data_IF_625012795577
#
_entry.id   IF_625012795577
#
_cell.length_a   1.000
_cell.length_b   1.000
_cell.length_c   1.000
_cell.angle_alpha   90.00
_cell.angle_beta   90.00
_cell.angle_gamma   90.00
#
_symmetry.space_group_name_H-M   'P 1'
#
loop_
_entity.id
_entity.type
_entity.pdbx_description
1 polymer ?
#
# COMPACT_ATOMS: atom_id res chain seq x y z
N UNK A 1 20.60 22.13 7.91
CA UNK A 1 20.51 20.57 8.12
C UNK A 1 20.88 20.64 9.82
N UNK A 2 19.79 20.06 10.45
CA UNK A 2 19.82 19.69 12.26
C UNK A 2 21.18 18.77 12.64
N UNK A 3 21.20 18.88 13.57
CA UNK A 3 22.61 17.83 14.03
C UNK A 3 22.43 16.33 13.51
N UNK A 4 20.84 15.96 13.84
CA UNK A 4 20.46 15.18 13.79
C UNK A 4 20.81 14.20 12.23
N UNK A 5 20.39 15.55 11.32
CA UNK A 5 20.49 15.54 9.59
C UNK A 5 21.77 15.03 9.51
N UNK A 6 22.87 15.62 9.97
CA UNK A 6 24.21 15.52 9.93
C UNK A 6 24.76 14.51 10.76
N UNK A 7 24.56 13.80 11.46
CA UNK A 7 24.66 12.55 12.48
C UNK A 7 24.24 11.45 11.49
N UNK A 8 22.89 11.32 10.87
CA UNK A 8 22.11 10.61 10.09
C UNK A 8 23.21 10.53 8.76
N UNK A 9 23.38 11.33 8.09
CA UNK A 9 24.28 11.50 6.58
C UNK A 9 25.61 11.00 6.99
N UNK A 10 26.26 11.12 8.14
CA UNK A 10 27.96 10.38 7.93
C UNK A 10 26.96 9.14 8.27
N UNK A 11 25.77 8.54 9.22
CA UNK A 11 25.87 6.91 9.54
C UNK A 11 25.48 6.67 8.05
N UNK A 12 25.08 7.10 7.32
CA UNK A 12 24.48 5.79 6.05
C UNK A 12 25.85 5.81 5.15
N UNK A 13 26.96 6.55 5.36
CA UNK A 13 27.96 5.94 5.32
C UNK A 13 28.61 4.14 5.40
N UNK A 14 27.64 3.89 6.93
CA UNK A 14 28.31 2.31 7.77
C UNK A 14 26.76 1.67 8.41
N UNK A 15 26.35 1.05 7.44
CA UNK A 15 25.12 0.97 7.63
C UNK A 15 24.71 -0.01 8.34
N UNK A 16 25.51 -1.64 8.87
CA UNK A 16 25.52 -1.89 9.73
C UNK A 16 25.86 -1.09 10.69
N UNK A 17 26.49 -0.06 11.21
CA UNK A 17 26.84 0.46 12.46
C UNK A 17 25.24 1.43 12.58
N UNK A 18 24.96 1.71 11.92
CA UNK A 18 23.33 2.57 11.54
C UNK A 18 22.56 1.37 12.02
N UNK A 19 22.81 0.54 12.06
CA UNK A 19 21.40 -0.68 12.47
C UNK A 19 21.90 -0.38 13.59
N UNK A 20 23.22 -0.97 14.32
CA UNK A 20 23.13 -1.22 15.88
C UNK A 20 22.60 -0.27 16.38
N UNK A 21 23.03 0.95 15.94
CA UNK A 21 22.82 2.63 16.85
C UNK A 21 21.48 2.49 17.04
N UNK A 22 21.07 2.88 15.79
CA UNK A 22 19.04 2.72 15.99
C UNK A 22 18.41 1.75 16.81
N UNK A 23 18.59 0.58 16.76
CA UNK A 23 18.56 -0.43 17.38
C UNK A 23 18.82 -0.17 18.99
N UNK A 24 19.86 0.04 19.13
CA UNK A 24 20.33 0.79 20.85
C UNK A 24 19.57 1.71 21.86
N UNK A 25 19.34 2.33 19.74
CA UNK A 25 18.76 3.92 20.66
C UNK A 25 16.86 3.44 20.78
N UNK A 26 16.73 3.01 20.12
CA UNK A 26 14.80 2.06 20.11
C UNK A 26 14.42 1.40 21.54
N UNK A 27 15.66 0.60 21.88
CA UNK A 27 15.23 0.00 23.22
C UNK A 27 15.92 0.71 24.07
N UNK A 28 16.82 1.72 24.62
CA UNK A 28 16.62 2.72 25.36
C UNK A 28 15.54 3.58 25.47
N UNK A 29 15.12 3.96 24.60
CA UNK A 29 13.42 4.49 24.26
C UNK A 29 12.58 4.08 24.79
N UNK A 30 12.44 2.87 24.43
CA UNK A 30 11.50 2.27 24.97
C UNK A 30 11.14 1.29 25.82
N UNK A 31 12.70 1.43 26.77
CA UNK A 31 12.73 1.39 28.03
C UNK A 31 12.22 2.85 29.11
N UNK A 32 12.70 3.72 28.62
CA UNK A 32 12.32 4.94 29.50
C UNK A 32 11.37 5.41 29.10
N UNK A 33 10.18 4.54 27.88
CA UNK A 33 9.09 5.52 27.72
C UNK A 33 7.57 4.86 28.55
N UNK A 34 6.65 5.18 28.76
CA UNK A 34 5.31 4.74 29.29
C UNK A 34 5.00 3.09 28.09
N UNK A 35 4.88 2.10 29.17
CA UNK A 35 4.51 0.81 28.47
C UNK A 35 3.14 0.66 27.81
N UNK A 36 3.18 1.20 27.01
CA UNK A 36 1.22 0.97 26.15
C UNK A 36 1.44 0.06 25.47
N UNK A 37 0.22 -0.52 25.38
CA UNK A 37 0.25 -1.97 24.76
C UNK A 37 -0.46 -1.19 23.04
N UNK A 38 -1.63 -0.68 24.00
CA UNK A 38 -2.87 -0.38 23.05
C UNK A 38 -3.84 1.04 23.88
N UNK A 39 -4.15 2.04 23.10
CA UNK A 39 -5.32 3.07 23.62
C UNK A 39 -6.10 3.09 22.49
N UNK A 40 -7.35 3.48 23.11
CA UNK A 40 -8.45 3.35 21.84
C UNK A 40 -9.22 2.42 21.97
N UNK A 41 -10.67 2.79 21.60
CA UNK A 41 -12.12 1.43 21.66
C UNK A 41 -11.59 0.35 20.57
N UNK A 42 -10.54 -0.30 20.79
CA UNK A 42 -10.16 -1.32 19.67
C UNK A 42 -10.76 -2.62 19.84
N UNK A 43 -11.57 -3.45 18.51
CA UNK A 43 -11.72 -4.75 18.63
C UNK A 43 -11.03 -5.61 17.73
N UNK A 44 -10.63 -6.53 17.93
CA UNK A 44 -9.93 -7.81 17.63
C UNK A 44 -11.18 -8.58 16.70
N UNK A 45 -10.70 -9.25 15.37
CA UNK A 45 -12.03 -9.55 15.24
C UNK A 45 -11.24 -10.23 14.14
N UNK A 46 -9.95 -10.66 14.28
CA UNK A 46 -9.62 -12.36 13.58
C UNK A 46 -9.62 -12.86 15.04
N UNK A 47 -9.69 -14.55 14.52
CA UNK A 47 -9.33 -15.21 15.54
C UNK A 47 -8.01 -15.68 16.05
N UNK A 48 -8.36 -15.47 17.62
CA UNK A 48 -6.94 -16.11 18.30
C UNK A 48 -6.40 -17.59 17.84
N UNK A 49 -5.68 -18.19 17.00
CA UNK A 49 -5.80 -19.19 16.52
C UNK A 49 -4.10 -20.20 16.36
N UNK A 50 -3.11 -18.83 17.18
CA UNK A 50 -1.93 -18.96 16.64
C UNK A 50 -1.32 -18.35 15.08
N UNK A 51 -2.14 -18.54 14.39
CA UNK A 51 -1.84 -18.13 12.81
C UNK A 51 -2.05 -16.15 13.02
N UNK A 52 -1.37 -15.68 12.20
CA UNK A 52 -1.14 -13.96 11.69
C UNK A 52 -2.22 -13.77 10.75
N UNK A 53 -3.12 -12.53 11.18
CA UNK A 53 -4.29 -11.99 10.17
C UNK A 53 -4.33 -10.73 9.73
N UNK A 54 -4.38 -10.56 8.68
CA UNK A 54 -3.83 -8.97 8.28
C UNK A 54 -4.80 -8.88 6.01
N UNK A 55 -4.77 -7.86 6.00
CA UNK A 55 -5.54 -7.39 4.76
C UNK A 55 -4.60 -6.90 4.02
N UNK A 56 -3.63 -6.42 4.44
CA UNK A 56 -2.66 -5.93 3.50
C UNK A 56 -2.68 -4.33 3.03
N UNK A 57 -2.97 -3.93 2.01
CA UNK A 57 -2.89 -2.03 1.77
C UNK A 57 -3.69 -1.47 2.04
N UNK A 58 -3.94 -0.12 2.26
CA UNK A 58 -4.63 1.11 2.77
C UNK A 58 -5.41 1.41 1.73
N UNK A 59 -5.71 1.08 0.03
CA UNK A 59 -6.36 1.91 -0.86
C UNK A 59 -7.61 0.57 -1.21
N UNK A 60 -7.70 -0.44 -0.36
CA UNK A 60 -8.76 -1.22 -0.73
C UNK A 60 -9.69 -1.18 0.29
N UNK A 61 -10.86 -1.46 0.53
CA UNK A 61 -11.63 -1.89 1.79
C UNK A 61 -12.17 -3.14 2.22
N UNK A 62 -11.48 -3.93 3.37
CA UNK A 62 -11.70 -5.33 3.55
C UNK A 62 -13.33 -5.56 3.62
N UNK A 63 -13.94 -4.81 3.63
CA UNK A 63 -15.89 -5.39 4.12
C UNK A 63 -16.27 -5.36 2.53
N UNK A 64 -17.57 -6.37 3.05
CA UNK A 64 -18.16 -6.52 1.43
C UNK A 64 -19.58 -4.94 1.90
N UNK A 65 -20.43 -4.89 1.11
CA UNK A 65 -21.07 -3.55 0.61
C UNK A 65 -22.45 -3.83 1.85
N UNK A 66 -22.71 -4.49 2.59
CA UNK A 66 -23.14 -5.42 3.62
C UNK A 66 -22.71 -4.67 4.83
N UNK A 67 -21.50 -4.30 5.08
CA UNK A 67 -20.51 -4.41 6.21
C UNK A 67 -20.74 -5.83 7.13
N UNK A 68 -20.82 -6.87 6.83
CA UNK A 68 -21.01 -7.78 7.94
C UNK A 68 -20.01 -8.46 7.55
N UNK A 69 -18.99 -8.67 6.26
CA UNK A 69 -18.30 -9.66 6.05
C UNK A 69 -17.02 -9.13 5.57
N UNK A 70 -15.97 -9.47 6.02
CA UNK A 70 -14.65 -8.97 5.68
C UNK A 70 -13.64 -9.76 5.53
N UNK A 71 -12.62 -9.69 4.58
CA UNK A 71 -11.82 -10.17 3.96
C UNK A 71 -10.91 -9.98 4.50
N UNK A 72 -9.73 -11.31 4.94
CA UNK A 72 -8.36 -11.25 5.45
C UNK A 72 -7.26 -12.74 4.32
N UNK A 73 -6.24 -12.37 5.00
CA UNK A 73 -5.46 -13.03 4.37
C UNK A 73 -4.86 -13.86 6.56
N UNK A 74 -4.53 -15.17 6.03
CA UNK A 74 -3.66 -16.16 6.91
C UNK A 74 -2.93 -16.36 6.55
N UNK A 75 -1.97 -16.46 7.81
CA UNK A 75 -0.34 -17.01 7.67
C UNK A 75 -0.06 -17.46 8.83
N UNK A 76 1.41 -18.41 8.65
CA UNK A 76 1.87 -19.25 9.49
C UNK A 76 2.66 -17.97 10.24
N UNK A 77 3.40 -17.07 9.24
CA UNK A 77 3.96 -16.04 10.25
C UNK A 77 4.42 -14.70 9.47
N UNK A 78 4.14 -13.59 9.55
CA UNK A 78 4.40 -12.67 8.64
C UNK A 78 6.26 -11.50 8.77
N UNK A 79 6.84 -12.40 9.90
CA UNK A 79 8.16 -11.64 10.54
C UNK A 79 9.37 -11.98 10.28
N UNK A 80 8.96 -13.18 9.04
CA UNK A 80 10.68 -14.06 9.22
C UNK A 80 11.54 -13.52 7.73
N UNK A 81 9.75 -13.02 6.46
CA UNK A 81 10.30 -13.37 5.66
C UNK A 81 9.20 -12.36 4.69
N UNK A 82 9.46 -11.20 4.03
CA UNK A 82 8.67 -10.18 3.47
C UNK A 82 7.54 -11.00 2.57
N UNK A 83 8.05 -11.93 1.68
CA UNK A 83 7.36 -12.91 1.09
C UNK A 83 7.69 -13.74 1.05
N UNK A 84 6.97 -14.40 1.82
CA UNK A 84 7.14 -16.11 2.38
C UNK A 84 6.68 -17.04 1.25
N UNK A 85 7.62 -18.34 1.38
CA UNK A 85 7.67 -19.32 0.27
C UNK A 85 5.71 -20.05 0.23
N UNK A 86 5.34 -20.19 1.83
CA UNK A 86 4.29 -20.91 1.89
C UNK A 86 3.35 -20.15 1.72
N UNK A 87 2.33 -21.15 1.25
CA UNK A 87 0.91 -20.55 0.83
C UNK A 87 0.24 -19.97 2.34
N UNK A 88 -0.22 -18.49 1.38
CA UNK A 88 -1.82 -18.17 2.48
C UNK A 88 -2.81 -18.33 2.05
N UNK A 89 -3.63 -18.42 3.45
CA UNK A 89 -5.32 -18.52 2.98
C UNK A 89 -5.57 -17.59 3.11
N UNK A 90 -6.86 -17.25 2.21
CA UNK A 90 -7.74 -16.25 2.12
C UNK A 90 -8.95 -16.85 2.95
N UNK A 91 -9.78 -15.79 3.30
CA UNK A 91 -10.61 -16.26 4.72
C UNK A 91 -11.67 -14.53 4.31
N UNK A 92 -13.05 -15.66 4.70
CA UNK A 92 -14.18 -14.41 5.18
C UNK A 92 -14.19 -14.53 6.80
N UNK A 93 -14.25 -13.36 7.07
CA UNK A 93 -14.82 -13.43 8.70
C UNK A 93 -16.49 -12.59 8.65
N UNK A 94 -16.60 -13.17 9.55
CA UNK A 94 -18.50 -12.95 9.66
C UNK A 94 -18.31 -12.31 10.67
N UNK A 95 -18.35 -10.88 11.17
CA UNK A 95 -18.40 -9.96 12.46
C UNK A 95 -20.15 -10.13 13.46
N UNK A 96 -21.18 -10.30 11.80
CA UNK A 96 -22.15 -10.69 12.60
C UNK A 96 -22.39 -12.27 13.52
N UNK A 97 -21.29 -12.94 13.60
CA UNK A 97 -21.69 -14.44 14.18
C UNK A 97 -20.40 -13.99 14.85
N UNK A 98 -20.42 -13.79 15.72
CA UNK A 98 -18.76 -13.91 16.79
C UNK A 98 -17.49 -13.71 16.03
N UNK A 99 -17.51 -13.12 15.47
CA UNK A 99 -16.21 -13.34 14.57
C UNK A 99 -15.76 -14.33 13.28
N UNK A 100 -17.04 -15.34 13.10
CA UNK A 100 -16.30 -16.62 12.59
C UNK A 100 -15.65 -16.31 11.48
N UNK A 101 -14.22 -17.07 11.58
CA UNK A 101 -13.31 -16.96 10.06
C UNK A 101 -14.02 -18.03 9.48
N UNK A 102 -14.07 -18.35 7.95
CA UNK A 102 -14.03 -19.55 7.02
C UNK A 102 -13.07 -18.88 6.24
N UNK A 103 -12.26 -19.86 6.11
CA UNK A 103 -11.22 -20.37 4.27
C UNK A 103 -11.94 -20.25 3.56
N UNK A 104 -11.85 -19.29 2.21
CA UNK A 104 -13.04 -19.39 0.87
C UNK A 104 -11.51 -19.81 0.12
N UNK A 105 -10.17 -19.67 0.14
CA UNK A 105 -8.99 -20.31 -0.85
C UNK A 105 -8.19 -20.10 -0.44
N UNK A 106 -6.66 -20.06 -1.32
CA UNK A 106 -5.89 -20.24 -0.50
C UNK A 106 -4.76 -19.26 -2.04
N UNK A 107 -3.36 -19.24 -1.84
CA UNK A 107 -2.40 -18.28 -2.72
C UNK A 107 -1.50 -18.61 -1.99
N UNK A 108 -0.55 -18.52 -3.26
CA UNK A 108 1.50 -18.42 -3.47
C UNK A 108 1.68 -17.46 -3.44
N UNK A 109 0.94 -16.31 -4.40
CA UNK A 109 1.30 -14.73 -4.69
C UNK A 109 0.88 -13.97 -3.46
N UNK A 110 1.45 -13.61 -2.76
CA UNK A 110 1.38 -12.52 -1.44
C UNK A 110 2.95 -12.71 -1.23
N UNK A 111 3.19 -11.10 -0.38
CA UNK A 111 3.34 -10.39 0.42
C UNK A 111 3.34 -9.81 2.13
N UNK A 112 3.84 -9.38 2.94
CA UNK A 112 3.42 -9.15 4.32
C UNK A 112 2.90 -7.98 4.38
N UNK A 113 3.40 -6.57 3.15
CA UNK A 113 2.57 -5.28 3.06
C UNK A 113 1.62 -5.33 2.08
N UNK A 114 1.76 -5.63 1.24
CA UNK A 114 0.07 -5.32 0.26
C UNK A 114 -0.72 -6.85 -0.09
N UNK A 115 -0.43 -8.10 0.80
CA UNK A 115 -1.05 -9.22 0.82
C UNK A 115 -0.95 -9.96 -0.92
N UNK A 116 -2.27 -10.48 -1.06
CA UNK A 116 -2.56 -10.40 -2.81
C UNK A 116 -3.52 -10.26 -3.26
N UNK A 117 -3.06 -8.47 -3.54
CA UNK A 117 -4.30 -7.76 -3.76
C UNK A 117 -5.51 -7.90 -3.87
N UNK A 118 -6.09 -8.93 -2.65
CA UNK A 118 -7.24 -9.36 -1.80
C UNK A 118 -7.64 -8.03 -2.06
N UNK A 119 -9.47 -8.22 -2.84
CA UNK A 119 -10.55 -7.16 -2.49
C UNK A 119 -11.95 -8.15 -2.98
N UNK A 120 -12.87 -7.53 -2.79
CA UNK A 120 -14.31 -7.78 -3.02
C UNK A 120 -14.81 -6.70 -4.60
N UNK A 121 -14.89 -8.05 -5.54
CA UNK A 121 -14.88 -6.91 -6.72
C UNK A 121 -16.77 -6.71 -6.89
N UNK A 122 -16.55 -5.55 -7.56
CA UNK A 122 -17.79 -4.90 -7.81
C UNK A 122 -18.02 -5.23 -9.04
N UNK A 123 -19.51 -4.52 -9.17
CA UNK A 123 -20.27 -3.40 -9.00
C UNK A 123 -21.30 -3.83 -7.22
N UNK A 124 -21.15 -5.09 -7.13
CA UNK A 124 -21.86 -5.50 -5.91
C UNK A 124 -21.00 -5.44 -4.52
N UNK A 125 -19.84 -5.74 -4.81
CA UNK A 125 -19.19 -5.98 -3.38
C UNK A 125 -18.94 -6.73 -2.40
N UNK A 126 -20.03 -8.10 -2.86
CA UNK A 126 -20.73 -8.86 -2.34
C UNK A 126 -20.34 -10.62 -2.76
N UNK A 127 -20.68 -10.67 -4.19
CA UNK A 127 -20.82 -11.85 -4.57
C UNK A 127 -19.78 -12.29 -4.75
N UNK A 128 -18.30 -11.79 -5.34
CA UNK A 128 -17.23 -12.16 -5.73
C UNK A 128 -16.14 -11.69 -5.06
N UNK A 129 -15.30 -12.54 -5.08
CA UNK A 129 -13.39 -11.27 -4.70
C UNK A 129 -12.67 -12.23 -5.58
N UNK A 130 -11.59 -10.87 -5.66
CA UNK A 130 -10.47 -11.25 -6.45
C UNK A 130 -8.98 -11.04 -5.69
N UNK A 131 -8.24 -11.91 -6.52
CA UNK A 131 -7.05 -12.06 -5.56
C UNK A 131 -5.65 -12.46 -6.55
N UNK A 132 -4.48 -12.03 -6.90
CA UNK A 132 -2.84 -12.73 -7.08
C UNK A 132 -2.92 -14.04 -6.67
N UNK A 133 -2.61 -14.95 -7.60
CA UNK A 133 -1.98 -16.44 -7.10
C UNK A 133 -0.93 -16.43 -7.94
N UNK A 134 -0.48 -17.56 -8.12
CA UNK A 134 1.23 -18.23 -9.18
C UNK A 134 0.70 -19.60 -8.85
N UNK A 135 0.26 -20.21 -10.17
CA UNK A 135 -0.10 -21.41 -10.84
C UNK A 135 0.69 -21.91 -11.97
N UNK A 136 1.06 -22.83 -11.96
CA UNK A 136 1.65 -23.55 -13.30
C UNK A 136 2.99 -22.52 -13.48
N UNK A 137 3.99 -22.01 -12.85
CA UNK A 137 4.75 -20.98 -12.87
C UNK A 137 4.57 -19.87 -12.93
N UNK A 138 3.55 -19.00 -12.96
CA UNK A 138 2.51 -18.05 -13.65
C UNK A 138 2.23 -17.31 -12.86
N UNK A 139 2.01 -15.75 -12.44
CA UNK A 139 1.36 -14.95 -12.03
C UNK A 139 -0.36 -15.00 -12.90
N UNK A 140 -1.05 -15.08 -11.65
CA UNK A 140 -2.72 -15.12 -12.48
C UNK A 140 -3.36 -14.16 -11.20
N UNK A 141 -4.55 -13.77 -11.76
CA UNK A 141 -5.85 -13.13 -10.99
C UNK A 141 -6.83 -14.81 -10.86
N UNK A 142 -7.44 -14.84 -10.19
CA UNK A 142 -8.41 -15.16 -9.38
C UNK A 142 -9.65 -15.00 -9.29
N UNK A 143 -10.68 -14.88 -9.55
CA UNK A 143 -12.31 -14.60 -9.33
C UNK A 143 -13.14 -15.84 -8.57
N UNK A 144 -12.98 -15.73 -7.53
CA UNK A 144 -13.86 -16.46 -6.76
C UNK A 144 -15.29 -16.39 -6.28
N UNK A 145 -16.19 -17.01 -7.06
CA UNK A 145 -17.61 -16.66 -6.45
C UNK A 145 -18.13 -17.27 -5.28
N UNK A 146 -18.07 -16.54 -4.43
CA UNK A 146 -18.52 -17.12 -2.51
C UNK A 146 -19.58 -18.09 -2.09
N UNK A 147 -20.33 -17.84 -2.92
CA UNK A 147 -21.53 -18.92 -2.59
C UNK A 147 -21.31 -20.47 -3.32
N UNK A 148 -20.46 -20.35 -4.49
CA UNK A 148 -20.62 -21.84 -5.73
C UNK A 148 -19.16 -22.42 -4.85
N UNK A 149 -17.94 -21.52 -4.75
CA UNK A 149 -16.77 -21.77 -4.76
C UNK A 149 -16.38 -21.99 -6.37
N UNK A 150 -17.16 -21.45 -7.68
CA UNK A 150 -16.91 -21.35 -8.77
C UNK A 150 -15.55 -20.33 -9.03
N UNK A 151 -14.49 -20.86 -10.10
CA UNK A 151 -13.19 -20.49 -9.93
C UNK A 151 -13.28 -19.47 -11.23
N UNK A 152 -12.73 -18.36 -11.84
CA UNK A 152 -12.43 -17.85 -13.18
C UNK A 152 -10.99 -17.55 -12.83
N UNK A 153 -10.17 -17.80 -13.75
CA UNK A 153 -8.88 -17.70 -13.98
C UNK A 153 -8.03 -16.17 -14.95
N UNK A 154 -7.76 -15.32 -14.69
CA UNK A 154 -7.12 -14.44 -15.81
C UNK A 154 -5.68 -14.84 -15.64
N UNK A 155 -5.04 -14.83 -16.99
CA UNK A 155 -3.77 -15.34 -17.25
C UNK A 155 -2.50 -14.08 -16.58
N UNK A 156 -2.77 -13.05 -16.28
CA UNK A 156 -2.07 -11.91 -15.96
C UNK A 156 -2.51 -11.21 -13.74
N UNK A 157 -1.71 -11.17 -13.43
CA UNK A 157 -2.02 -10.48 -11.97
C UNK A 157 -2.35 -9.20 -11.72
N UNK A 158 -2.98 -8.53 -10.81
CA UNK A 158 -3.83 -7.55 -11.02
C UNK A 158 -3.54 -6.44 -9.72
N UNK A 159 -3.62 -5.05 -10.18
CA UNK A 159 -3.08 -4.32 -9.07
C UNK A 159 -3.73 -3.65 -8.26
N UNK A 160 -4.68 -2.98 -9.32
CA UNK A 160 -5.85 -1.99 -9.08
C UNK A 160 -6.73 -2.47 -9.68
N UNK A 161 -8.61 -2.20 -9.82
CA UNK A 161 -9.81 -2.37 -10.70
C UNK A 161 -10.67 -1.50 -10.33
N UNK A 162 -11.87 -1.05 -11.27
CA UNK A 162 -11.90 -0.43 -11.63
C UNK A 162 -13.27 -0.57 -10.54
N UNK A 163 -14.25 0.49 -10.13
CA UNK A 163 -14.99 0.09 -9.12
C UNK A 163 -16.44 -0.85 -10.13
N UNK A 164 -16.75 -0.66 -10.98
CA UNK A 164 -17.47 -1.27 -11.68
C UNK A 164 -16.84 -3.04 -12.14
N UNK A 165 -15.74 -3.16 -12.16
CA UNK A 165 -15.02 -4.48 -11.58
C UNK A 165 -14.86 -4.92 -13.15
N UNK A 166 -14.91 -4.22 -14.13
CA UNK A 166 -14.52 -4.51 -15.71
C UNK A 166 -13.00 -4.15 -16.10
N UNK A 167 -12.17 -3.60 -15.55
CA UNK A 167 -10.84 -3.29 -16.01
C UNK A 167 -9.94 -2.85 -14.89
N UNK A 168 -8.93 -3.65 -15.35
CA UNK A 168 -7.98 -3.76 -13.92
C UNK A 168 -6.25 -2.88 -14.75
N UNK A 169 -5.76 -2.69 -13.96
CA UNK A 169 -4.40 -2.20 -14.19
C UNK A 169 -3.81 -3.72 -13.44
N UNK A 170 -2.40 -3.35 -14.10
CA UNK A 170 -1.28 -4.57 -13.56
C UNK A 170 0.31 -3.72 -13.80
N UNK A 171 1.29 -4.49 -13.12
CA UNK A 171 2.45 -4.14 -13.55
C UNK A 171 3.28 -5.23 -13.30
N UNK A 172 4.97 -5.60 -13.59
CA UNK A 172 5.58 -6.71 -13.17
C UNK A 172 5.60 -6.87 -11.33
N UNK A 173 5.34 -7.93 -11.69
CA UNK A 173 5.14 -7.92 -9.36
C UNK A 173 6.39 -8.71 -9.48
N UNK A 174 7.35 -9.62 -10.37
CA UNK A 174 8.82 -10.11 -10.25
C UNK A 174 10.00 -8.84 -10.31
N UNK A 175 9.96 -7.75 -10.95
CA UNK A 175 10.34 -6.40 -10.99
C UNK A 175 9.88 -5.81 -9.29
N UNK A 176 8.68 -5.51 -9.57
CA UNK A 176 8.33 -4.82 -8.05
C UNK A 176 9.10 -5.81 -7.06
N UNK A 177 9.42 -7.00 -6.78
CA UNK A 177 10.14 -7.80 -5.58
C UNK A 177 11.18 -7.63 -6.02
N UNK A 178 11.85 -8.08 -6.61
CA UNK A 178 13.17 -7.42 -6.77
C UNK A 178 13.81 -6.60 -6.53
N UNK A 179 13.25 -5.12 -6.90
CA UNK A 179 13.19 -3.77 -6.71
C UNK A 179 13.25 -3.11 -5.20
N UNK A 180 11.83 -3.96 -4.57
CA UNK A 180 11.48 -3.31 -3.40
C UNK A 180 11.01 -5.15 -2.47
N UNK A 181 11.92 -5.45 -1.69
CA UNK A 181 11.53 -6.64 -0.95
C UNK A 181 10.25 -6.24 -0.33
N UNK A 182 9.34 -6.82 -0.11
CA UNK A 182 8.06 -6.80 0.72
C UNK A 182 7.15 -6.10 0.01
N UNK A 183 7.06 -6.13 -1.34
CA UNK A 183 6.35 -5.44 -2.53
C UNK A 183 6.08 -6.48 -3.86
N UNK A 184 5.30 -6.78 -4.26
CA UNK A 184 5.61 -8.21 -5.90
C UNK A 184 5.55 -9.24 -4.93
N UNK A 185 5.99 -10.33 -5.73
CA UNK A 185 5.98 -11.48 -5.42
C UNK A 185 7.38 -12.25 -6.35
N UNK A 186 7.77 -13.19 -5.53
CA UNK A 186 9.20 -14.12 -6.05
C UNK A 186 9.17 -14.86 -6.60
N UNK A 187 7.57 -15.71 -6.90
CA UNK A 187 7.43 -16.96 -7.39
C UNK A 187 7.86 -16.94 -8.55
N UNK A 188 8.06 -15.77 -9.39
CA UNK A 188 7.95 -15.91 -11.19
C UNK A 188 9.84 -14.97 -10.78
N UNK A 189 10.32 -15.55 -11.64
CA UNK A 189 11.49 -15.22 -11.78
C UNK A 189 11.26 -13.44 -13.11
N UNK A 190 12.28 -12.58 -12.83
CA UNK A 190 12.37 -11.38 -13.10
C UNK A 190 12.70 -11.70 -14.96
N UNK A 191 12.11 -11.39 -15.75
CA UNK A 191 12.38 -11.38 -17.27
C UNK A 191 13.50 -10.42 -17.56
N UNK A 192 13.66 -9.21 -16.83
CA UNK A 192 14.31 -7.82 -17.44
C UNK A 192 15.26 -7.76 -15.84
N UNK A 193 15.30 -8.95 -15.00
CA UNK A 193 16.54 -8.65 -14.41
C UNK A 193 18.27 -8.20 -14.57
N UNK A 194 18.47 -6.97 -13.68
CA UNK A 194 19.83 -6.58 -14.47
C UNK A 194 19.77 -5.53 -15.73
N UNK A 195 18.44 -5.43 -16.22
CA UNK A 195 18.52 -4.31 -17.21
C UNK A 195 17.48 -2.86 -16.31
N UNK A 196 18.49 -2.06 -16.83
CA UNK A 196 18.27 -0.96 -15.71
C UNK A 196 17.39 -0.06 -16.67
N UNK A 197 16.98 -0.15 -17.46
CA UNK A 197 15.38 0.23 -18.27
C UNK A 197 15.46 -0.48 -19.73
N UNK A 198 14.56 -1.26 -19.36
CA UNK A 198 13.93 -2.30 -20.28
C UNK A 198 13.28 -1.92 -21.49
N UNK A 199 13.78 -2.16 -22.54
CA UNK A 199 12.05 -1.94 -23.17
C UNK A 199 11.05 -3.21 -22.89
N UNK A 200 10.63 -3.04 -22.56
CA UNK A 200 9.49 -3.78 -21.45
C UNK A 200 8.14 -3.09 -21.18
N UNK A 201 7.10 -3.70 -21.46
CA UNK A 201 5.66 -2.92 -20.89
C UNK A 201 6.36 -2.49 -19.35
N UNK A 202 5.48 -1.40 -18.63
CA UNK A 202 5.40 -1.31 -17.37
C UNK A 202 4.48 -0.87 -16.94
N UNK A 203 3.41 -1.02 -17.38
CA UNK A 203 1.45 -0.80 -16.77
C UNK A 203 1.32 -2.00 -18.12
N UNK A 204 0.02 -2.38 -17.75
CA UNK A 204 -0.98 -3.07 -18.55
C UNK A 204 -2.11 -2.95 -18.31
N UNK A 205 -2.86 -2.86 -19.06
CA UNK A 205 -4.51 -2.90 -18.52
C UNK A 205 -5.18 -4.15 -19.28
N UNK A 206 -6.23 -5.44 -18.19
CA UNK A 206 -6.77 -6.09 -18.24
C UNK A 206 -8.23 -6.25 -18.25
N UNK A 207 -8.84 -6.60 -19.17
CA UNK A 207 -10.51 -6.74 -19.21
C UNK A 207 -10.50 -7.74 -18.49
N UNK A 208 -11.68 -7.33 -17.29
CA UNK A 208 -11.65 -8.64 -16.41
C UNK A 208 -12.42 -9.74 -16.35
N UNK A 209 -13.28 -9.49 -18.22
CA UNK A 209 -14.69 -10.31 -18.09
C UNK A 209 -14.09 -11.44 -19.20
N UNK A 210 -13.35 -11.15 -20.01
CA UNK A 210 -12.59 -11.84 -21.20
C UNK A 210 -11.24 -12.23 -21.12
N UNK A 211 -10.51 -11.35 -20.31
CA UNK A 211 -8.91 -11.76 -19.47
C UNK A 211 -8.34 -11.06 -20.84
N UNK A 212 -8.40 -10.25 -21.55
CA UNK A 212 -8.02 -9.80 -22.24
C UNK A 212 -6.83 -8.97 -21.90
N UNK A 213 -5.20 -8.90 -22.34
CA UNK A 213 -4.52 -8.41 -21.31
C UNK A 213 -3.89 -7.40 -22.99
N UNK A 214 -3.77 -5.96 -22.43
CA UNK A 214 -3.06 -4.92 -23.29
C UNK A 214 -1.96 -4.60 -23.02
N UNK A 215 -0.78 -4.08 -23.41
CA UNK A 215 0.19 -3.09 -23.13
C UNK A 215 -0.30 -1.79 -22.89
N UNK A 216 0.02 -1.11 -22.06
CA UNK A 216 -0.82 0.46 -22.07
C UNK A 216 0.75 1.33 -22.35
N UNK A 217 1.73 0.99 -21.20
CA UNK A 217 2.35 2.01 -21.44
C UNK A 217 4.09 0.93 -20.58
N UNK A 218 5.77 2.07 -21.77
CA UNK A 218 6.41 0.62 -21.64
C UNK A 218 7.33 1.72 -20.58
N UNK A 219 7.94 0.95 -20.09
CA UNK A 219 9.41 2.18 -18.91
C UNK A 219 10.06 3.14 -19.70
N UNK A 220 10.06 2.79 -21.09
CA UNK A 220 10.91 3.97 -21.76
C UNK A 220 9.63 5.28 -22.12
N UNK A 221 8.60 5.06 -22.52
CA UNK A 221 7.11 6.29 -21.94
C UNK A 221 7.67 6.80 -21.02
N UNK A 222 7.97 5.99 -19.83
CA UNK A 222 7.90 7.28 -18.61
C UNK A 222 9.34 8.01 -18.65
N UNK A 223 10.58 7.12 -19.27
CA UNK A 223 11.80 7.99 -18.89
C UNK A 223 11.83 8.78 -19.74
N UNK A 224 11.01 8.80 -20.84
CA UNK A 224 11.09 9.84 -22.37
C UNK A 224 10.16 10.88 -22.00
N UNK A 225 9.57 10.89 -20.93
CA UNK A 225 7.94 11.64 -20.87
C UNK A 225 9.14 12.78 -19.90
N UNK A 226 9.00 14.40 -20.28
CA UNK A 226 9.18 15.34 -19.45
C UNK A 226 10.92 14.61 -18.84
N UNK A 227 12.09 14.29 -18.94
CA UNK A 227 13.01 13.54 -19.03
C UNK A 227 13.81 14.71 -17.99
N UNK A 228 14.45 14.10 -16.69
CA UNK A 228 15.39 14.97 -15.75
C UNK A 228 16.71 14.52 -16.24
N UNK A 229 17.81 15.06 -15.58
CA UNK A 229 19.26 14.51 -16.27
C UNK A 229 19.30 13.91 -15.42
N UNK A 230 19.41 13.32 -14.08
CA UNK A 230 20.07 12.21 -13.37
C UNK A 230 18.83 11.08 -13.97
N UNK A 231 18.10 11.30 -15.30
CA UNK A 231 17.47 9.80 -15.38
C UNK A 231 18.26 9.40 -16.83
N UNK A 232 19.16 10.22 -17.34
CA UNK A 232 19.78 10.02 -18.49
C UNK A 232 20.78 8.84 -18.74
N UNK A 233 21.54 8.67 -17.35
CA UNK A 233 22.92 7.68 -17.15
C UNK A 233 22.18 6.34 -17.17
N UNK A 234 23.18 5.64 -17.97
CA UNK A 234 22.74 4.25 -18.46
C UNK A 234 22.39 3.58 -17.61
N UNK A 235 23.09 3.52 -16.00
CA UNK A 235 23.06 2.88 -14.54
C UNK A 235 21.81 3.36 -14.27
N UNK A 236 21.34 4.34 -14.54
CA UNK A 236 19.78 4.19 -13.19
C UNK A 236 18.42 3.07 -14.08
N UNK A 237 18.40 2.77 -12.54
CA UNK A 237 17.38 1.74 -12.30
C UNK A 237 15.87 2.05 -12.20
N UNK A 238 15.14 2.04 -13.46
CA UNK A 238 14.09 2.22 -13.33
C UNK A 238 12.74 1.16 -12.89
N UNK A 239 11.75 1.58 -12.22
CA UNK A 239 10.73 1.27 -12.08
C UNK A 239 9.10 2.14 -12.01
N UNK A 240 7.96 1.19 -11.62
CA UNK A 240 6.72 1.65 -11.45
C UNK A 240 6.02 0.94 -10.01
N UNK A 241 5.06 1.60 -9.19
CA UNK A 241 4.74 1.19 -8.16
C UNK A 241 3.02 1.70 -8.18
N UNK A 242 2.62 1.20 -7.32
CA UNK A 242 1.50 2.78 -6.90
C UNK A 242 0.44 2.83 -7.54
N UNK A 243 -0.43 1.92 -8.37
CA UNK A 243 -1.37 2.13 -10.04
C UNK A 243 -2.55 2.67 -8.65
N UNK A 244 -3.46 3.19 -9.23
CA UNK A 244 -4.07 3.82 -8.01
C UNK A 244 -5.52 4.54 -9.45
N UNK A 245 -6.76 3.91 -9.78
CA UNK A 245 -7.50 4.30 -10.08
C UNK A 245 -8.10 5.52 -9.97
N UNK A 246 -8.99 6.72 -10.62
CA UNK A 246 -9.89 7.90 -9.81
C UNK A 246 -10.99 6.85 -9.67
N UNK A 247 -11.59 7.36 -9.32
CA UNK A 247 -13.03 7.14 -8.63
C UNK A 247 -14.13 6.57 -10.08
N UNK A 248 -13.74 7.90 -10.66
CA UNK A 248 -15.07 7.29 -12.49
C UNK A 248 -13.94 6.59 -12.93
N UNK A 249 -12.60 5.65 -12.73
CA UNK A 249 -12.26 4.27 -13.56
C UNK A 249 -11.23 5.38 -14.93
N UNK A 250 -11.84 6.47 -15.09
CA UNK A 250 -11.28 7.22 -16.65
C UNK A 250 -9.67 7.59 -16.66
N UNK A 251 -9.35 7.49 -15.47
CA UNK A 251 -7.97 8.09 -15.15
C UNK A 251 -7.15 6.88 -14.33
N UNK A 252 -6.04 7.29 -14.08
CA UNK A 252 -5.33 6.12 -13.00
C UNK A 252 -3.86 7.33 -12.57
N UNK A 253 -3.51 7.03 -11.65
CA UNK A 253 -2.15 7.71 -11.15
C UNK A 253 -1.33 6.50 -11.00
N UNK A 254 0.04 6.60 -11.32
CA UNK A 254 0.96 5.84 -10.57
C UNK A 254 2.58 6.66 -10.47
N UNK A 255 3.41 6.02 -9.40
CA UNK A 255 4.70 6.40 -8.72
C UNK A 255 5.67 6.13 -9.78
N UNK A 256 6.04 6.54 -10.75
CA UNK A 256 7.25 6.42 -11.38
C UNK A 256 8.90 6.73 -10.46
N UNK A 257 9.51 5.46 -11.07
CA UNK A 257 10.41 5.76 -9.67
C UNK A 257 11.81 5.23 -10.65
N UNK A 258 13.21 6.00 -10.12
CA UNK A 258 14.50 5.63 -10.82
C UNK A 258 15.08 5.84 -9.48
N UNK A 259 16.68 5.18 -9.46
CA UNK A 259 17.54 4.92 -8.70
C UNK A 259 18.55 5.40 -9.24
N UNK A 260 19.39 6.54 -9.23
CA UNK A 260 20.76 6.77 -9.39
C UNK A 260 22.16 6.56 -8.46
N UNK A 261 22.71 5.63 -8.26
CA UNK A 261 23.06 4.90 -7.30
C UNK A 261 22.42 4.20 -6.05
N UNK A 262 22.46 5.28 -4.83
CA UNK A 262 21.72 4.61 -3.59
C UNK A 262 20.73 5.86 -3.05
N UNK A 263 20.41 7.13 -4.51
CA UNK A 263 19.59 7.86 -4.10
C UNK A 263 18.51 7.34 -5.12
N UNK A 264 17.31 7.54 -4.34
CA UNK A 264 15.89 7.13 -4.99
C UNK A 264 15.14 8.70 -5.58
N UNK A 265 14.78 8.52 -6.32
CA UNK A 265 13.52 9.64 -6.97
C UNK A 265 12.78 9.22 -7.26
N UNK A 266 11.23 9.50 -6.51
CA UNK A 266 10.23 9.34 -7.18
C UNK A 266 9.02 10.43 -7.83
N UNK A 267 8.68 10.41 -8.82
CA UNK A 267 7.80 11.46 -9.44
C UNK A 267 6.02 11.07 -9.59
N UNK A 268 5.37 11.33 -9.25
CA UNK A 268 3.71 11.28 -9.56
C UNK A 268 2.97 11.29 -10.87
N UNK A 269 3.00 10.65 -11.60
CA UNK A 269 2.39 10.98 -12.98
C UNK A 269 0.39 10.41 -12.89
N UNK A 270 -0.02 10.82 -13.66
CA UNK A 270 -1.26 10.72 -14.37
C UNK A 270 -1.90 10.34 -15.38
N UNK A 271 -2.53 9.67 -15.80
CA UNK A 271 -2.70 9.16 -17.17
C UNK A 271 -4.37 8.67 -17.15
N UNK A 272 -4.64 8.80 -18.56
CA UNK A 272 -5.63 8.15 -19.20
C UNK A 272 -6.01 7.06 -19.09
N UNK A 273 -6.65 6.09 -19.17
CA UNK A 273 -6.87 4.63 -18.67
C UNK A 273 -6.45 3.90 -20.16
N UNK A 274 -6.70 4.64 -21.22
CA UNK A 274 -5.85 4.41 -22.44
C UNK A 274 -4.55 4.92 -22.76
N UNK A 275 -3.45 5.39 -22.08
CA UNK A 275 -2.51 5.56 -22.21
C UNK A 275 -2.13 7.13 -22.44
N UNK A 276 -2.87 8.19 -22.93
CA UNK A 276 -3.12 9.04 -23.54
C UNK A 276 -2.83 10.32 -22.27
N UNK A 277 -2.78 11.76 -22.56
CA UNK A 277 -2.54 12.58 -21.75
C UNK A 277 -1.97 12.26 -20.53
N UNK A 278 -0.74 12.09 -20.49
CA UNK A 278 0.27 11.75 -19.25
C UNK A 278 0.63 13.20 -18.49
N UNK A 279 0.45 13.31 -17.71
CA UNK A 279 0.70 14.43 -16.68
C UNK A 279 1.90 14.41 -15.74
N UNK A 280 2.40 14.81 -15.13
CA UNK A 280 3.64 14.83 -14.45
C UNK A 280 2.87 15.71 -13.33
N UNK A 281 2.07 14.77 -12.19
CA UNK A 281 1.43 16.14 -10.59
C UNK A 281 2.88 16.33 -10.30
N UNK A 282 3.56 15.93 -10.02
CA UNK A 282 4.75 15.99 -8.92
C UNK A 282 5.95 15.28 -9.07
N UNK A 283 7.31 15.94 -9.48
CA UNK A 283 8.32 15.55 -9.81
C UNK A 283 9.59 16.75 -8.85
N UNK A 284 9.51 16.56 -7.45
CA UNK A 284 10.26 17.19 -6.40
C UNK A 284 11.19 16.03 -5.86
N UNK A 285 11.05 14.93 -6.06
CA UNK A 285 12.14 14.09 -5.84
C UNK A 285 11.37 12.76 -5.03
N UNK A 286 10.53 13.20 -4.08
CA UNK A 286 9.61 12.37 -3.17
C UNK A 286 8.42 12.73 -3.18
N UNK A 287 7.78 11.38 -3.73
CA UNK A 287 6.41 10.84 -3.55
C UNK A 287 6.43 9.89 -2.75
N UNK A 288 5.77 9.68 -1.47
CA UNK A 288 5.34 8.34 -0.96
C UNK A 288 4.27 7.61 -1.05
N UNK A 289 3.23 8.06 -0.24
CA UNK A 289 1.24 7.63 -0.19
C UNK A 289 0.71 8.45 -0.80
N UNK A 290 -0.24 7.89 -2.18
CA UNK A 290 -1.22 8.75 -2.48
C UNK A 290 -2.38 8.41 -2.71
N UNK A 291 -3.66 9.23 -2.63
CA UNK A 291 -4.96 8.75 -2.57
C UNK A 291 -5.97 10.12 -3.78
N UNK A 292 -6.46 9.11 -4.32
CA UNK A 292 -7.30 10.15 -5.31
C UNK A 292 -9.02 10.37 -4.32
N UNK A 293 -8.85 11.87 -3.46
CA UNK A 293 -10.18 12.42 -3.14
C UNK A 293 -11.33 12.12 -4.11
N UNK A 294 -11.32 12.96 -5.30
CA UNK A 294 -12.27 13.01 -6.29
C UNK A 294 -11.92 12.56 -7.46
N UNK A 295 -12.35 12.85 -8.76
CA UNK A 295 -11.76 12.79 -10.03
C UNK A 295 -10.84 13.38 -10.50
N UNK A 296 -10.29 14.64 -9.75
CA UNK A 296 -9.84 15.53 -9.96
C UNK A 296 -8.63 16.29 -8.96
N UNK A 297 -8.74 15.55 -7.85
CA UNK A 297 -7.82 16.10 -6.46
C UNK A 297 -6.93 14.84 -6.23
N UNK A 298 -5.69 14.87 -5.84
CA UNK A 298 -5.07 13.79 -5.70
C UNK A 298 -4.52 14.16 -4.20
N UNK A 299 -4.78 13.97 -3.03
CA UNK A 299 -3.63 13.75 -1.73
C UNK A 299 -2.59 13.17 -1.82
N UNK A 300 -1.58 13.19 -1.78
CA UNK A 300 -0.01 12.59 -1.27
C UNK A 300 0.61 13.21 -0.14
N UNK A 301 1.46 12.19 0.36
CA UNK A 301 2.71 12.82 1.05
C UNK A 301 3.92 12.94 0.22
N UNK A 302 4.30 13.82 -0.08
CA UNK A 302 5.27 14.61 -0.97
C UNK A 302 6.50 15.08 0.13
N UNK A 303 7.58 15.25 -0.90
CA UNK A 303 7.78 17.17 -0.44
C UNK A 303 7.73 17.94 -1.70
N UNK A 304 7.85 19.05 -1.42
CA UNK A 304 7.79 20.47 -2.40
C UNK A 304 9.28 20.94 -1.98
N UNK A 305 9.76 21.10 -3.25
CA UNK A 305 11.03 22.28 -2.64
C UNK A 305 10.77 23.72 -2.20
N UNK A 306 9.70 24.46 -2.22
CA UNK A 306 9.06 25.50 -1.51
C UNK A 306 8.82 25.12 0.01
N UNK A 307 7.56 24.11 0.09
CA UNK A 307 7.15 24.01 1.20
C UNK A 307 7.64 22.56 2.08
N UNK A 308 8.63 21.77 1.67
CA UNK A 308 9.55 20.65 2.35
C UNK A 308 8.67 19.70 2.21
N UNK A 309 8.67 18.83 2.98
CA UNK A 309 7.68 17.31 3.26
C UNK A 309 6.40 17.51 4.38
N UNK A 310 5.18 16.71 3.61
CA UNK A 310 4.26 17.09 4.04
C UNK A 310 2.84 16.47 2.91
N UNK A 311 1.59 16.78 3.61
CA UNK A 311 0.41 16.43 2.81
C UNK A 311 -0.30 17.46 2.07
N UNK A 312 0.13 17.47 0.79
CA UNK A 312 -0.02 18.36 -0.04
C UNK A 312 -1.38 17.42 -1.13
N UNK A 313 -2.45 18.05 -1.03
CA UNK A 313 -3.97 17.99 -2.20
C UNK A 313 -3.21 18.61 -3.20
N UNK A 314 -3.22 18.20 -4.60
CA UNK A 314 -3.26 18.78 -5.73
C UNK A 314 -3.88 18.52 -6.96
N UNK A 315 -4.26 19.34 -7.77
CA UNK A 315 -5.31 19.68 -8.35
C UNK A 315 -4.67 18.35 -10.10
N UNK A 316 -5.38 17.76 -10.26
CA UNK A 316 -4.45 16.72 -11.49
C UNK A 316 -4.85 18.20 -12.57
N UNK A 317 -3.61 17.52 -13.68
CA UNK A 317 -3.40 18.59 -14.69
C UNK A 317 -3.07 19.57 -14.76
N UNK A 318 -3.10 20.30 -13.29
CA UNK A 318 -2.59 21.62 -13.02
C UNK A 318 -1.37 21.67 -12.35
N UNK A 319 -0.73 22.86 -11.93
CA UNK A 319 -0.12 23.22 -10.98
C UNK A 319 -0.16 23.45 -9.33
N UNK A 320 -1.82 23.79 -9.42
CA UNK A 320 -2.70 24.15 -8.54
C UNK A 320 -2.13 22.89 -7.15
N UNK A 321 -1.96 22.81 -6.25
CA UNK A 321 -2.28 22.28 -4.84
C UNK A 321 -1.61 22.82 -3.51
N UNK A 322 -2.63 22.45 -2.60
CA UNK A 322 -2.78 22.91 -1.29
C UNK A 322 -1.94 22.27 -0.28
N UNK A 323 -1.10 22.99 0.59
CA UNK A 323 -0.34 22.13 1.58
C UNK A 323 -1.24 21.92 2.77
N UNK A 324 -1.41 21.14 3.13
CA UNK A 324 -2.39 19.97 4.36
C UNK A 324 -1.68 20.40 5.22
N UNK A 325 -1.88 20.44 6.46
CA UNK A 325 -1.59 20.52 7.98
C UNK A 325 0.56 20.82 7.75
N UNK A 326 1.06 21.99 7.67
CA UNK A 326 2.03 22.23 7.59
C UNK A 326 3.25 22.38 8.30
N UNK A 327 2.77 21.87 9.88
CA UNK A 327 3.13 21.03 10.93
C UNK A 327 3.28 19.54 10.90
N UNK A 328 2.64 19.22 10.47
CA UNK A 328 2.25 17.52 10.16
C UNK A 328 3.55 16.86 9.07
N UNK A 329 4.90 16.29 9.47
CA UNK A 329 5.57 16.50 8.95
C UNK A 329 5.52 14.64 8.36
N UNK A 330 5.29 13.97 8.69
CA UNK A 330 5.26 12.40 8.92
C UNK A 330 4.95 11.30 8.47
N UNK A 331 5.36 11.05 7.44
CA UNK A 331 4.89 9.91 6.24
C UNK A 331 3.55 8.81 6.96
N UNK A 332 2.77 8.56 5.98
CA UNK A 332 1.89 7.55 6.57
C UNK A 332 0.66 7.46 5.31
N UNK A 333 0.07 6.42 6.14
CA UNK A 333 -1.02 5.60 4.81
C UNK A 333 -2.17 6.94 4.20
N UNK A 334 -2.68 7.79 4.01
CA UNK A 334 -3.55 8.76 3.97
C UNK A 334 -4.82 8.33 3.17
N UNK A 335 -6.00 8.05 3.90
CA UNK A 335 -7.10 7.83 2.97
C UNK A 335 -8.52 8.53 3.16
N UNK A 336 -9.31 9.18 1.92
CA UNK A 336 -10.72 9.95 2.47
C UNK A 336 -11.59 8.47 2.86
N UNK A 337 -12.42 9.30 3.86
CA UNK A 337 -13.70 8.80 4.10
C UNK A 337 -14.31 8.71 2.67
N UNK A 338 -15.71 7.59 2.81
CA UNK A 338 -16.51 7.89 1.70
C UNK A 338 -17.71 8.89 1.13
N UNK A 339 -18.05 9.51 2.22
CA UNK A 339 -18.25 11.14 2.21
C UNK A 339 -17.42 12.49 1.77
N UNK A 340 -16.11 11.89 1.71
CA UNK A 340 -14.65 12.89 1.89
C UNK A 340 -14.41 13.79 2.48
N UNK A 341 -15.56 13.63 3.45
CA UNK A 341 -14.96 14.79 4.63
C UNK A 341 -14.06 14.53 5.73
N UNK A 342 -13.14 13.33 5.71
CA UNK A 342 -12.42 12.72 6.54
C UNK A 342 -11.69 12.22 6.33
N UNK A 343 -10.28 12.57 6.84
CA UNK A 343 -8.88 11.38 6.35
C UNK A 343 -8.84 10.76 7.19
N UNK A 344 -8.32 9.25 7.35
CA UNK A 344 -7.88 8.46 8.12
C UNK A 344 -6.67 8.11 7.62
N UNK A 345 -5.37 8.42 8.69
CA UNK A 345 -3.76 8.14 8.02
C UNK A 345 -3.34 7.48 9.48
N UNK A 346 -2.96 6.43 9.01
CA UNK A 346 -1.28 5.94 10.14
C UNK A 346 -0.28 6.84 9.98
N UNK A 347 1.09 6.35 11.24
CA UNK A 347 2.02 7.12 11.44
C UNK A 347 3.12 5.74 11.56
N UNK A 348 4.30 5.57 11.11
CA UNK A 348 5.12 4.66 11.09
C UNK A 348 5.40 4.73 12.73
N UNK A 349 6.36 3.45 13.39
CA UNK A 349 6.63 3.15 14.79
C UNK A 349 7.58 4.11 15.00
N UNK A 350 7.35 5.16 16.39
CA UNK A 350 8.25 6.50 16.85
C UNK A 350 9.07 5.51 17.22
N UNK A 351 9.74 5.95 17.99
CA UNK A 351 11.37 5.88 18.73
C UNK A 351 11.01 4.75 19.86
N UNK A 352 9.81 5.04 20.62
CA UNK A 352 9.03 4.00 21.36
C UNK A 352 8.03 2.76 20.85
N UNK A 353 8.32 2.68 19.84
CA UNK A 353 7.55 1.46 19.17
C UNK A 353 5.99 1.78 18.59
N UNK A 354 5.80 3.37 19.20
CA UNK A 354 4.21 3.18 19.26
C UNK A 354 3.95 3.92 17.63
N UNK A 355 2.62 3.17 17.30
CA UNK A 355 2.52 3.92 16.00
C UNK A 355 0.91 4.36 16.29
N UNK A 356 0.45 5.18 15.74
CA UNK A 356 -0.85 6.39 15.92
C UNK A 356 -2.03 6.14 14.55
N UNK A 357 -3.27 6.07 14.62
CA UNK A 357 -4.15 5.86 13.35
C UNK A 357 -4.90 7.43 13.93
N UNK A 358 -4.82 8.32 13.09
CA UNK A 358 -5.30 10.02 13.22
C UNK A 358 -7.01 10.28 12.19
N UNK A 359 -7.76 10.52 12.29
CA UNK A 359 -8.34 11.27 11.43
C UNK A 359 -8.26 12.70 11.86
N UNK A 360 -8.29 13.33 10.66
CA UNK A 360 -8.25 14.59 9.98
C UNK A 360 -9.30 15.03 9.28
N UNK A 361 -9.79 16.08 9.26
CA UNK A 361 -10.28 17.53 7.96
C UNK A 361 -9.42 17.99 7.69
N UNK A 362 -9.57 18.48 6.30
CA UNK A 362 -8.59 19.36 5.59
C UNK A 362 -8.08 21.14 6.36
N UNK A 363 -9.10 21.05 6.78
CA UNK A 363 -9.17 22.47 7.61
C UNK A 363 -8.75 22.71 8.68
N UNK A 364 -8.45 21.38 9.28
CA UNK A 364 -7.94 21.25 10.91
C UNK A 364 -6.39 21.56 11.18
N UNK A 365 -6.37 21.92 12.37
CA UNK A 365 -4.86 21.99 12.60
C UNK A 365 -4.15 20.39 13.00
N UNK A 366 -4.83 19.80 13.87
CA UNK A 366 -4.54 19.01 14.51
C UNK A 366 -5.54 17.80 14.46
N UNK A 367 -5.46 16.61 13.85
CA UNK A 367 -6.37 15.35 14.05
C UNK A 367 -6.19 15.27 15.12
N UNK A 368 -7.86 13.94 15.22
CA UNK A 368 -8.01 13.41 16.77
C UNK A 368 -6.84 12.04 16.62
N UNK A 369 -6.14 11.15 17.57
CA UNK A 369 -5.77 10.30 17.56
C UNK A 369 -7.23 9.08 18.05
N UNK A 370 -7.13 8.11 17.51
CA UNK A 370 -8.15 7.11 17.60
C UNK A 370 -7.75 5.68 18.39
N UNK A 371 -6.85 5.71 17.61
CA UNK A 371 -6.13 4.56 18.18
C UNK A 371 -4.77 5.02 18.49
N UNK A 372 -3.86 4.18 19.46
CA UNK A 372 -2.05 3.67 19.42
C UNK A 372 -1.96 2.93 20.05
N UNK A 373 -1.22 1.81 19.13
CA UNK A 373 -0.89 0.64 19.20
C UNK A 373 0.93 0.35 19.24
N UNK A 374 1.26 -0.59 20.02
CA UNK A 374 2.82 -0.74 20.21
C UNK A 374 3.48 -2.22 19.16
N UNK A 375 4.34 -1.81 18.64
CA UNK A 375 4.75 -2.30 17.38
C UNK A 375 6.03 -3.38 18.07
N UNK A 376 5.78 -4.71 18.54
CA UNK A 376 7.08 -5.83 18.87
C UNK A 376 8.51 -5.85 18.00
N UNK A 377 9.30 -5.88 18.53
CA UNK A 377 10.82 -5.65 18.07
C UNK A 377 10.97 -6.49 17.08
N UNK A 378 10.09 -7.86 16.78
CA UNK A 378 10.25 -8.96 15.58
C UNK A 378 9.37 -8.51 14.43
N UNK A 379 8.76 -7.25 14.55
CA UNK A 379 8.41 -6.55 13.43
C UNK A 379 9.04 -5.58 13.30
N UNK A 380 9.94 -5.60 12.35
CA UNK A 380 10.72 -5.01 11.81
C UNK A 380 11.56 -4.74 10.11
N UNK A 381 11.74 -3.16 10.05
CA UNK A 381 12.45 -3.36 8.81
C UNK A 381 11.34 -3.80 7.47
N UNK A 382 11.61 -4.70 6.77
CA UNK A 382 10.64 -4.90 5.51
C UNK A 382 9.44 -5.60 5.96
N UNK A 383 9.91 -6.34 7.11
CA UNK A 383 8.55 -7.30 7.84
C UNK A 383 7.55 -6.24 8.75
N UNK A 384 8.13 -5.33 9.13
CA UNK A 384 7.11 -4.37 9.89
C UNK A 384 6.10 -4.28 9.48
N UNK A 385 4.66 -4.33 10.54
CA UNK A 385 3.34 -4.01 10.45
C UNK A 385 3.19 -2.59 9.91
N UNK A 386 3.00 -2.00 8.96
CA UNK A 386 2.23 -0.92 8.38
C UNK A 386 0.78 -1.34 8.87
N UNK A 387 0.37 0.13 9.88
CA UNK A 387 -1.27 -0.19 9.99
C UNK A 387 -2.20 -0.54 9.05
N UNK A 388 -2.08 0.44 7.54
CA UNK A 388 -2.75 0.48 6.71
C UNK A 388 -4.07 0.92 6.95
N UNK A 389 -4.50 1.64 7.45
CA UNK A 389 -6.15 2.07 8.04
C UNK A 389 -6.97 2.31 6.66
N UNK A 390 -7.88 1.54 7.03
CA UNK A 390 -9.17 1.57 5.87
C UNK A 390 -10.42 1.62 6.43
N UNK A 391 -11.15 2.66 5.87
CA UNK A 391 -12.48 3.23 6.02
C UNK A 391 -13.58 1.93 5.73
N UNK A 392 -14.96 1.51 6.42
CA UNK A 392 -15.73 0.76 6.08
C UNK A 392 -16.55 1.27 4.95
N UNK A 393 -17.07 0.93 4.22
CA UNK A 393 -18.13 1.31 3.00
C UNK A 393 -18.94 2.34 3.34
N UNK A 394 -19.80 2.42 4.88
CA UNK A 394 -20.58 3.41 5.63
C UNK A 394 -19.86 4.67 6.41
N UNK A 395 -18.36 4.50 6.63
CA UNK A 395 -17.71 5.50 6.90
C UNK A 395 -17.63 5.28 8.35
N UNK A 396 -17.98 4.42 8.93
CA UNK A 396 -18.16 4.45 10.53
C UNK A 396 -17.13 3.77 11.59
N UNK A 397 -16.25 2.76 10.47
CA UNK A 397 -15.67 2.32 11.18
C UNK A 397 -14.02 2.18 10.24
N UNK A 398 -13.32 1.92 11.26
CA UNK A 398 -11.51 1.87 9.86
C UNK A 398 -11.09 0.61 11.09
N UNK A 399 -10.41 -0.43 9.66
CA UNK A 399 -10.04 -1.70 9.80
C UNK A 399 -8.40 -1.37 9.67
N UNK A 400 -7.48 -1.74 10.86
CA UNK A 400 -6.21 -1.68 10.42
C UNK A 400 -5.30 -2.91 11.06
N UNK A 401 -4.36 -3.40 10.58
CA UNK A 401 -3.16 -4.42 10.66
C UNK A 401 -2.71 -3.88 12.45
N UNK A 402 -2.38 -5.11 12.64
CA UNK A 402 -1.79 -4.67 13.89
C UNK A 402 -0.57 -5.84 14.47
N UNK A 403 0.09 -5.66 15.93
CA UNK A 403 0.72 -6.85 15.99
C UNK A 403 1.01 -6.49 17.79
N UNK A 404 0.30 -5.67 18.31
CA UNK A 404 0.47 -5.53 19.93
C UNK A 404 0.02 -6.56 20.68
N UNK A 405 -1.08 -7.29 20.09
CA UNK A 405 -1.20 -9.07 20.94
C UNK A 405 -0.13 -9.90 20.61
N UNK A 406 0.88 -9.49 20.37
CA UNK A 406 2.25 -10.52 19.78
C UNK A 406 2.54 -11.11 18.24
N UNK A 407 1.41 -11.22 18.05
CA UNK A 407 1.12 -11.75 16.28
C UNK A 407 0.44 -10.80 15.47
N UNK A 408 0.24 -10.93 14.63
CA UNK A 408 -0.23 -9.69 13.14
C UNK A 408 -1.98 -10.08 13.46
N UNK A 409 -2.64 -9.50 14.16
CA UNK A 409 -4.33 -9.16 13.97
C UNK A 409 -4.67 -8.31 12.85
N UNK A 410 -6.14 -8.64 12.51
CA UNK A 410 -7.12 -7.55 12.02
C UNK A 410 -7.78 -7.10 13.22
N UNK A 411 -7.47 -5.71 13.13
CA UNK A 411 -8.65 -4.68 13.96
C UNK A 411 -9.60 -4.13 13.49
N UNK A 412 -10.41 -3.33 14.50
CA UNK A 412 -11.37 -2.15 14.33
C UNK A 412 -11.66 -1.09 15.16
N UNK A 413 -11.83 0.23 14.62
CA UNK A 413 -12.12 0.82 15.38
C UNK A 413 -13.26 2.03 14.80
N UNK A 414 -14.30 2.20 15.73
CA UNK A 414 -15.44 2.81 15.59
C UNK A 414 -14.63 4.44 15.46
N UNK A 415 -15.94 5.53 14.81
CA UNK A 415 -15.80 6.46 14.38
C UNK A 415 -16.99 7.47 14.46
N UNK A 416 -16.74 7.84 15.39
CA UNK A 416 -17.79 8.68 15.94
C UNK A 416 -17.84 10.13 14.77
#
# INVERSE_FOLDING_TARGET
MSIEQKVNYQLNKFPAIKKIIKRSYQLVMYAVSPKIKSEGNITCVSPDDGKEYFFGYYDKSPWDISGRYMLCMRANNTWNDVSPKEKADIVVIDLKNKNKAKKIAETRAWNVQQACMLQWLGPDFSSKVIYNDCRNGKFCAVILEIKTGKEHIINAPVYTITSDGKTALTLDFSRLYNLRPGYGYYNVPEKTKGISLPDATAVWTVDIECGQIKSLLKYNDFASFQPRKEMLEKSVVHKVNHLMFSPNGKRFMVLYRWFNGQRKYTRLITCNIDGTDMYVLSDDDMVSHCFWKNDEEILAFENKYEGGPGYYLMKDKTQEYKHLWPKYNNDGHPSYSPDKERIVMDSYPNRARLSNIKIMRENEIEGKVIARVFSPFKYDNDTRCDLHPRWSRDGKQISFDAVFEGHRGLYIVEVD
#
